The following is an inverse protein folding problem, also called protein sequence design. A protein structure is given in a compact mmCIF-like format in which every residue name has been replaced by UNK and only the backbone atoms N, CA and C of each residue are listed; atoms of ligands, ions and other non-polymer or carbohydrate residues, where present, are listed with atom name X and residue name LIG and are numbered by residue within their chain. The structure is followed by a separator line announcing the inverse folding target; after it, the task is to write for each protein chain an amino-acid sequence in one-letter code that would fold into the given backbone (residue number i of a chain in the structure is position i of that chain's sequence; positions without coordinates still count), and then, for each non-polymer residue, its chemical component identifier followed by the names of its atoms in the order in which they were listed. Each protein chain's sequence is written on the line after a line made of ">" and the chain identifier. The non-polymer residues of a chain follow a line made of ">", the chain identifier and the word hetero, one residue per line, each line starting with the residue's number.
data_IF_980983502325
#
_entry.id   IF_980983502325
#
_cell.length_a   1.000
_cell.length_b   1.000
_cell.length_c   1.000
_cell.angle_alpha   90.00
_cell.angle_beta   90.00
_cell.angle_gamma   90.00
#
_symmetry.space_group_name_H-M   'P 1'
#
loop_
_entity.id
_entity.type
_entity.pdbx_description
1 polymer ?
#
# COMPACT_ATOMS: atom_id res chain seq x y z
N UNK A 1 -55.76 0.61 12.06
CA UNK A 1 -54.47 0.62 12.17
C UNK A 1 -53.93 -0.76 11.12
N UNK A 2 -53.07 -0.41 9.84
CA UNK A 2 -52.48 -0.75 9.21
C UNK A 2 -51.40 -0.64 8.11
N UNK A 3 -51.01 0.67 8.08
CA UNK A 3 -50.40 1.56 7.40
C UNK A 3 -48.81 1.53 8.22
N UNK A 4 -48.61 1.46 9.50
CA UNK A 4 -47.57 1.86 9.76
C UNK A 4 -46.35 0.29 9.80
N UNK A 5 -46.87 -0.72 8.84
CA UNK A 5 -46.35 -1.88 8.89
C UNK A 5 -45.36 -1.47 7.66
N UNK A 6 -45.74 -1.41 6.68
CA UNK A 6 -45.02 -0.87 5.71
C UNK A 6 -43.86 0.00 5.52
N UNK A 7 -43.53 1.06 6.54
CA UNK A 7 -42.58 2.35 6.88
C UNK A 7 -41.14 1.47 7.45
N UNK A 8 -41.36 0.11 8.25
CA UNK A 8 -40.26 0.01 8.86
C UNK A 8 -39.32 -1.11 8.07
N UNK A 9 -39.69 -1.83 6.94
CA UNK A 9 -39.24 -2.13 5.81
C UNK A 9 -37.90 -1.57 5.09
N UNK A 10 -38.31 0.07 4.78
CA UNK A 10 -37.82 0.49 3.69
C UNK A 10 -36.38 0.83 4.10
N UNK A 11 -36.16 1.27 5.69
CA UNK A 11 -35.20 1.42 6.69
C UNK A 11 -33.90 0.90 6.27
N UNK A 12 -34.07 -0.66 6.42
CA UNK A 12 -33.29 -1.75 6.12
C UNK A 12 -32.40 -1.81 4.85
N UNK A 13 -33.24 -1.18 3.82
CA UNK A 13 -32.63 -1.11 2.62
C UNK A 13 -31.69 0.15 2.32
N UNK A 14 -31.83 1.08 3.06
CA UNK A 14 -31.02 2.12 3.33
C UNK A 14 -29.96 2.59 4.10
N UNK A 15 -29.83 1.43 4.87
CA UNK A 15 -28.27 1.34 5.66
C UNK A 15 -27.27 -0.05 4.47
N UNK A 16 -26.47 1.41 3.44
CA UNK A 16 -26.06 0.70 2.56
C UNK A 16 -24.65 -0.01 3.31
N UNK A 17 -24.02 -1.06 2.34
CA UNK A 17 -22.97 -2.12 3.10
C UNK A 17 -22.34 -1.49 3.78
N UNK A 18 -21.68 -1.96 5.27
CA UNK A 18 -20.89 -1.29 6.15
C UNK A 18 -19.70 -1.04 4.97
N UNK A 19 -19.43 -0.03 4.87
CA UNK A 19 -18.18 0.24 3.82
C UNK A 19 -16.82 -0.70 4.68
N UNK A 20 -15.94 -1.18 3.68
CA UNK A 20 -14.58 -1.68 4.08
C UNK A 20 -13.79 -0.57 4.35
N UNK A 21 -12.40 -0.27 4.91
CA UNK A 21 -11.66 0.11 4.72
C UNK A 21 -11.14 0.76 3.56
N UNK A 22 -11.05 2.29 3.31
CA UNK A 22 -10.95 2.67 1.90
C UNK A 22 -9.71 2.01 1.04
N UNK A 23 -9.72 1.65 -0.06
CA UNK A 23 -8.56 1.07 -0.96
C UNK A 23 -7.20 2.06 -0.50
N UNK A 24 -6.16 1.35 -0.72
CA UNK A 24 -4.81 2.44 -0.51
C UNK A 24 -4.64 3.43 -1.58
N UNK A 25 -3.95 4.22 -1.13
CA UNK A 25 -3.57 5.40 -2.06
C UNK A 25 -2.59 5.10 -3.11
N UNK A 26 -2.84 5.46 -4.04
CA UNK A 26 -1.64 5.68 -5.27
C UNK A 26 -0.72 6.65 -4.50
N UNK A 27 0.72 6.67 -4.37
CA UNK A 27 1.88 6.99 -4.14
C UNK A 27 3.04 6.51 -4.16
N UNK A 28 4.28 7.23 -4.72
CA UNK A 28 5.62 6.45 -5.17
C UNK A 28 6.20 6.37 -4.10
N UNK A 29 7.14 5.70 -4.03
CA UNK A 29 8.45 5.76 -2.88
C UNK A 29 9.38 6.33 -3.94
N UNK A 30 10.86 6.77 -2.99
CA UNK A 30 11.84 6.99 -3.29
C UNK A 30 12.81 5.84 -3.94
N UNK A 31 12.98 5.47 -4.86
CA UNK A 31 13.88 4.01 -4.74
C UNK A 31 15.16 4.77 -5.57
N UNK A 32 16.23 4.25 -5.06
CA UNK A 32 17.62 4.64 -5.87
C UNK A 32 19.06 3.65 -5.27
N UNK A 33 18.78 2.82 -6.47
CA UNK A 33 19.67 1.24 -6.69
C UNK A 33 18.77 0.70 -5.36
N UNK A 34 19.86 0.22 -4.29
CA UNK A 34 19.14 -0.43 -3.38
C UNK A 34 18.45 0.36 -2.19
N UNK A 35 18.87 1.85 -2.27
CA UNK A 35 18.05 2.80 -0.88
C UNK A 35 17.06 2.85 -1.24
N UNK A 36 15.51 2.31 -0.28
CA UNK A 36 14.13 2.45 -0.42
C UNK A 36 13.51 3.08 0.52
N UNK A 37 13.13 4.63 0.41
CA UNK A 37 12.65 5.43 1.14
C UNK A 37 10.76 5.85 1.09
N UNK A 38 10.56 5.45 1.81
CA UNK A 38 9.16 5.52 2.01
C UNK A 38 8.73 7.04 1.83
N UNK A 39 8.83 7.87 2.59
CA UNK A 39 8.86 9.36 2.27
C UNK A 39 10.24 10.02 2.34
N UNK A 40 10.46 11.57 1.79
CA UNK A 40 11.68 12.11 1.62
C UNK A 40 10.84 13.47 3.00
N UNK A 41 9.49 13.42 3.09
CA UNK A 41 9.47 14.66 3.98
C UNK A 41 9.65 14.19 5.47
N UNK A 42 9.28 15.29 6.19
CA UNK A 42 10.36 14.78 7.57
C UNK A 42 8.88 15.11 8.19
N UNK A 43 7.71 15.77 7.85
CA UNK A 43 6.61 15.74 8.18
C UNK A 43 5.65 14.13 8.58
N UNK A 44 6.60 13.72 7.56
CA UNK A 44 5.97 11.93 7.23
C UNK A 44 6.58 11.00 8.25
N UNK A 45 5.50 10.11 9.16
CA UNK A 45 5.86 9.64 9.95
C UNK A 45 5.10 7.72 9.00
N UNK A 46 6.43 7.09 9.12
CA UNK A 46 6.22 5.84 8.76
C UNK A 46 5.97 4.57 10.01
N UNK A 47 4.32 3.83 9.65
CA UNK A 47 4.00 3.41 10.45
C UNK A 47 3.98 1.58 10.56
N UNK A 48 4.44 1.37 9.14
CA UNK A 48 4.50 -0.07 8.86
C UNK A 48 4.51 0.15 7.06
N UNK A 49 5.47 -1.12 7.09
CA UNK A 49 5.43 -1.29 5.24
C UNK A 49 5.36 -2.88 5.08
N UNK A 50 5.62 -2.98 3.63
CA UNK A 50 4.94 -4.80 3.36
C UNK A 50 5.56 -4.48 1.69
N UNK A 51 6.57 -5.22 1.44
CA UNK A 51 7.17 -5.57 -0.12
C UNK A 51 7.04 -6.86 -0.38
N UNK A 52 5.98 -6.74 -1.21
CA UNK A 52 5.68 -8.03 -2.19
C UNK A 52 6.24 -7.84 -3.75
N UNK A 53 6.85 -8.77 -3.97
CA UNK A 53 7.00 -9.33 -5.75
C UNK A 53 6.12 -10.40 -5.96
N UNK A 54 5.77 -10.14 -7.52
CA UNK A 54 5.17 -11.03 -8.22
C UNK A 54 6.03 -12.07 -8.58
N UNK A 55 6.42 -13.30 -8.79
CA UNK A 55 7.17 -14.38 -9.30
C UNK A 55 6.44 -15.06 -10.03
N UNK A 56 7.31 -15.99 -10.77
CA UNK A 56 6.62 -17.30 -11.76
C UNK A 56 5.60 -18.06 -10.73
N UNK A 57 6.45 -18.48 -9.44
CA UNK A 57 5.81 -19.21 -8.84
C UNK A 57 4.31 -18.45 -7.58
N UNK A 58 4.67 -17.63 -7.92
CA UNK A 58 3.08 -16.73 -7.51
C UNK A 58 3.71 -15.05 -5.96
N UNK A 59 3.29 -15.08 -5.32
CA UNK A 59 3.58 -14.00 -4.51
C UNK A 59 4.83 -14.26 -3.32
N UNK A 60 5.55 -13.39 -3.22
CA UNK A 60 6.34 -13.45 -2.38
C UNK A 60 7.01 -12.16 -1.49
N UNK A 61 6.96 -12.27 0.15
CA UNK A 61 7.46 -10.98 0.80
C UNK A 61 8.73 -11.06 0.56
N UNK A 62 9.44 -9.70 0.40
CA UNK A 62 10.53 -9.52 0.50
C UNK A 62 10.95 -8.78 1.55
N UNK A 63 10.05 -7.93 2.24
CA UNK A 63 10.63 -7.34 3.73
C UNK A 63 9.01 -6.44 4.40
N UNK A 64 8.95 -7.00 5.63
CA UNK A 64 8.21 -6.30 5.98
C UNK A 64 8.15 -5.84 7.36
N UNK A 65 7.42 -4.78 8.10
CA UNK A 65 8.09 -3.95 9.65
C UNK A 65 6.20 -3.77 9.82
N UNK A 66 6.10 -3.11 11.12
CA UNK A 66 4.61 -2.76 11.76
C UNK A 66 5.24 -2.11 13.09
N UNK A 67 4.19 -0.86 13.40
CA UNK A 67 4.67 -0.77 14.52
C UNK A 67 5.88 0.32 14.55
N UNK A 68 6.33 0.87 13.67
CA UNK A 68 6.77 1.77 13.49
C UNK A 68 6.74 3.22 13.23
N UNK A 69 7.59 3.89 13.91
CA UNK A 69 7.34 5.11 14.14
C UNK A 69 8.69 5.98 13.74
N UNK A 70 8.68 6.24 12.34
CA UNK A 70 10.35 6.51 11.56
C UNK A 70 10.03 7.68 10.75
N UNK A 71 10.81 8.71 10.17
CA UNK A 71 10.60 9.88 10.11
C UNK A 71 11.59 9.83 8.89
N UNK A 72 11.62 10.34 8.09
CA UNK A 72 12.95 10.69 7.11
C UNK A 72 14.12 11.19 7.93
N UNK A 73 15.83 11.04 7.48
CA UNK A 73 15.93 9.77 6.58
C UNK A 73 16.12 8.27 7.72
N UNK A 74 15.09 8.32 8.52
CA UNK A 74 15.34 6.75 9.14
C UNK A 74 14.31 5.70 8.63
N UNK A 75 13.64 5.87 7.69
CA UNK A 75 12.47 5.81 7.30
C UNK A 75 12.92 5.40 6.01
N UNK A 76 14.15 5.26 5.20
CA UNK A 76 14.92 4.64 4.40
C UNK A 76 15.50 3.10 4.75
N UNK A 77 15.28 2.19 3.71
CA UNK A 77 15.98 1.11 3.88
C UNK A 77 16.96 0.46 2.89
N UNK A 78 17.33 -0.69 2.93
CA UNK A 78 17.92 -1.20 1.72
C UNK A 78 17.41 -2.53 1.60
N UNK A 79 16.86 -2.49 0.06
CA UNK A 79 16.59 -3.61 -0.45
C UNK A 79 16.92 -3.98 -1.64
N UNK A 80 17.16 -5.40 -1.53
CA UNK A 80 18.01 -6.13 -2.53
C UNK A 80 16.74 -6.59 -3.79
N UNK A 81 17.06 -5.77 -4.47
CA UNK A 81 15.90 -6.48 -5.83
C UNK A 81 16.35 -7.28 -6.64
N UNK A 82 15.64 -8.02 -7.27
CA UNK A 82 15.71 -9.01 -8.48
C UNK A 82 15.04 -8.36 -9.87
N UNK A 83 15.68 -8.78 -10.36
CA UNK A 83 15.06 -8.12 -11.87
C UNK A 83 14.36 -9.20 -12.60
N UNK A 84 13.42 -8.77 -13.30
CA UNK A 84 12.76 -9.50 -14.08
C UNK A 84 11.63 -9.90 -13.39
N UNK A 85 10.86 -8.82 -12.47
CA UNK A 85 9.87 -9.01 -11.29
C UNK A 85 8.98 -7.72 -11.28
N UNK A 86 7.85 -8.23 -10.93
CA UNK A 86 6.92 -6.59 -10.48
C UNK A 86 7.29 -6.74 -8.96
N UNK A 87 6.92 -5.66 -8.32
CA UNK A 87 6.77 -5.39 -7.16
C UNK A 87 5.58 -4.43 -6.81
N UNK A 88 4.84 -5.10 -5.71
CA UNK A 88 3.75 -4.14 -4.57
C UNK A 88 4.60 -3.27 -3.00
N UNK A 89 4.66 -2.19 -2.82
CA UNK A 89 4.69 -1.67 -1.96
C UNK A 89 4.17 -1.18 -0.95
N UNK A 90 2.90 -1.81 0.27
CA UNK A 90 1.82 -1.09 0.97
C UNK A 90 2.82 -0.61 1.75
N UNK A 91 2.25 0.80 1.95
CA UNK A 91 3.17 1.26 3.03
C UNK A 91 1.74 2.01 3.66
N UNK A 92 2.39 2.43 5.50
CA UNK A 92 1.60 3.69 6.44
C UNK A 92 2.34 4.84 6.64
N UNK A 93 1.62 6.01 5.96
CA UNK A 93 2.26 7.59 6.85
C UNK A 93 1.17 8.16 7.37
N UNK A 94 1.68 8.53 8.24
CA UNK A 94 0.85 9.78 9.27
C UNK A 94 -0.69 8.46 9.48
N UNK A 95 -0.60 7.17 9.69
CA UNK A 95 -2.02 6.44 9.56
C UNK A 95 -3.08 6.52 8.48
N UNK A 96 -2.02 6.39 7.20
CA UNK A 96 -2.54 6.84 5.80
C UNK A 96 -2.31 5.61 5.18
N UNK A 97 -3.10 4.79 4.56
CA UNK A 97 -2.37 3.29 3.42
C UNK A 97 -1.97 4.29 2.08
N UNK A 98 -0.62 3.94 1.45
CA UNK A 98 -0.40 4.11 0.26
C UNK A 98 0.35 2.74 -0.47
N UNK A 99 0.63 2.67 -1.89
CA UNK A 99 0.46 1.28 -2.37
C UNK A 99 1.72 2.19 -3.24
N UNK A 100 2.65 1.86 -3.73
CA UNK A 100 3.38 1.62 -4.78
C UNK A 100 3.88 0.69 -5.46
N UNK A 101 3.85 0.28 -6.76
CA UNK A 101 3.92 -0.53 -7.66
C UNK A 101 4.85 -0.20 -8.88
N UNK A 102 5.29 -1.32 -9.52
CA UNK A 102 6.40 -0.93 -10.13
C UNK A 102 7.26 -2.49 -10.91
N UNK A 103 7.69 -2.31 -11.63
CA UNK A 103 8.37 -3.54 -12.50
C UNK A 103 9.99 -3.05 -13.01
N UNK A 104 11.02 -4.25 -12.48
CA UNK A 104 11.87 -3.94 -12.69
C UNK A 104 12.39 -5.05 -13.58
N UNK A 105 12.84 -4.11 -14.66
CA UNK A 105 13.49 -5.29 -16.39
C UNK A 105 14.54 -6.35 -15.97
N UNK A 106 14.81 -7.07 -16.64
CA UNK A 106 16.50 -7.54 -16.62
C UNK A 106 17.42 -6.46 -16.82
N UNK A 107 17.46 -5.76 -16.88
CA UNK A 107 18.42 -4.51 -17.06
C UNK A 107 18.45 -3.61 -16.16
N UNK A 108 17.52 -4.39 -14.84
CA UNK A 108 17.92 -3.43 -13.77
C UNK A 108 16.55 -1.70 -13.99
N UNK A 109 16.55 -1.36 -15.06
CA UNK A 109 15.36 -0.22 -15.36
C UNK A 109 13.56 -0.63 -14.53
N UNK A 110 13.68 0.52 -13.83
CA UNK A 110 12.39 0.45 -12.74
C UNK A 110 11.41 1.04 -13.83
N UNK A 111 10.06 0.83 -13.88
CA UNK A 111 8.88 1.19 -14.50
C UNK A 111 7.57 1.09 -13.73
N UNK A 112 7.19 2.37 -13.08
CA UNK A 112 5.83 2.28 -12.19
C UNK A 112 4.53 1.63 -13.00
N UNK A 113 4.08 1.78 -12.28
CA UNK A 113 2.52 0.75 -12.98
C UNK A 113 1.27 1.22 -12.00
N UNK A 114 0.27 1.59 -12.65
CA UNK A 114 -0.65 2.39 -12.23
C UNK A 114 -1.86 1.44 -11.75
N UNK A 115 -1.75 -0.42 -11.97
CA UNK A 115 -2.87 -0.95 -11.70
C UNK A 115 -3.54 -1.16 -10.78
#
# INVERSE_FOLDING_TARGET
>A
MRKIASIFTAMILLTGCPGGKPAPQARYTYINEEKLCFSVDKNDVLNYYRIESTQETGYAVIKNDEGLHLTYPDNCINVKWKYGYSYAISYGLNDKRYIHRFFIDNNGQLTNTDY
#
